data_IF_620355918668
#
_entry.id   IF_620355918668
#
_cell.length_a   1.000
_cell.length_b   1.000
_cell.length_c   1.000
_cell.angle_alpha   90.00
_cell.angle_beta   90.00
_cell.angle_gamma   90.00
#
_symmetry.space_group_name_H-M   'P 1'
#
loop_
_entity.id
_entity.type
_entity.pdbx_description
1 polymer ?
#
# COMPACT_ATOMS: atom_id res chain seq x y z
N UNK A 1 0.79 -6.66 4.39
CA UNK A 1 0.39 -6.59 2.78
C UNK A 1 -1.27 -6.33 2.56
N UNK A 2 -1.60 -5.57 2.27
CA UNK A 2 -3.35 -5.32 1.73
C UNK A 2 -3.55 -5.84 -0.12
N UNK A 3 -4.52 -6.99 -0.55
CA UNK A 3 -5.61 -6.53 -1.29
C UNK A 3 -6.22 -6.17 -2.41
N UNK A 4 -6.49 -5.50 -2.65
CA UNK A 4 -8.14 -4.72 -3.57
C UNK A 4 -8.73 -6.30 -4.29
N UNK A 5 -10.04 -6.45 -3.71
CA UNK A 5 -10.40 -7.54 -4.21
C UNK A 5 -11.28 -7.07 -5.35
N UNK A 6 -11.06 -5.86 -5.46
CA UNK A 6 -11.69 -5.37 -7.08
C UNK A 6 -10.94 -5.16 -8.31
N UNK A 7 -9.80 -4.19 -7.89
CA UNK A 7 -8.56 -4.40 -8.88
C UNK A 7 -7.46 -5.11 -8.89
N UNK A 8 -7.73 -6.20 -7.92
CA UNK A 8 -6.53 -7.04 -7.26
C UNK A 8 -4.77 -6.35 -7.43
N UNK A 9 -5.20 -5.03 -7.08
CA UNK A 9 -4.30 -3.88 -6.74
C UNK A 9 -3.71 -4.37 -5.22
N UNK A 10 -2.37 -4.32 -4.66
CA UNK A 10 -1.42 -4.91 -3.18
C UNK A 10 -1.12 -3.72 -2.98
N UNK A 11 -1.73 -3.08 -1.46
CA UNK A 11 -0.74 -2.09 -1.11
C UNK A 11 -0.42 -2.34 0.38
N UNK A 12 0.70 -2.02 0.35
CA UNK A 12 1.60 -2.10 1.54
C UNK A 12 1.68 -0.84 2.20
N UNK A 13 1.00 -0.76 3.42
CA UNK A 13 1.10 0.10 4.80
C UNK A 13 1.96 0.11 5.52
N UNK A 14 2.81 0.91 5.90
CA UNK A 14 4.21 0.67 6.54
C UNK A 14 4.28 1.63 7.40
N UNK A 15 3.54 1.28 8.50
CA UNK A 15 3.35 2.70 10.05
C UNK A 15 4.69 2.67 11.21
N UNK A 16 6.14 3.57 10.21
CA UNK A 16 6.72 3.85 10.88
C UNK A 16 6.37 5.28 11.61
N UNK A 17 7.29 6.25 11.71
CA UNK A 17 7.37 7.76 12.03
C UNK A 17 6.74 8.76 10.93
N UNK A 18 6.52 7.91 9.78
CA UNK A 18 5.48 8.30 8.92
C UNK A 18 4.69 7.20 7.93
N UNK A 19 3.53 7.56 8.08
CA UNK A 19 2.54 6.68 7.40
C UNK A 19 2.92 6.46 6.30
N UNK A 20 3.61 5.70 5.49
CA UNK A 20 3.87 5.45 3.97
C UNK A 20 3.16 4.05 3.28
N UNK A 21 2.33 3.97 2.10
CA UNK A 21 1.53 3.60 1.29
C UNK A 21 2.28 3.00 0.30
N UNK A 22 2.95 2.01 -0.36
CA UNK A 22 3.22 1.99 -1.12
C UNK A 22 2.27 0.92 -2.33
N UNK A 23 1.81 1.07 -3.59
CA UNK A 23 0.95 0.64 -4.12
C UNK A 23 1.96 -0.13 -5.38
N UNK A 24 1.61 -1.66 -5.57
CA UNK A 24 1.85 -2.33 -6.45
C UNK A 24 0.73 -2.64 -7.65
N UNK A 25 0.75 -3.31 -8.77
CA UNK A 25 -0.26 -3.28 -9.89
C UNK A 25 -0.63 -4.70 -9.80
N UNK A 26 -1.60 -5.59 -10.01
CA UNK A 26 -1.86 -6.53 -9.67
C UNK A 26 -1.60 -7.94 -10.16
N UNK A 27 -1.20 -9.04 -9.54
CA UNK A 27 -1.30 -10.32 -9.90
C UNK A 27 0.62 -10.02 -9.60
N UNK A 28 1.36 -8.93 -9.14
CA UNK A 28 2.86 -8.65 -9.09
C UNK A 28 3.14 -9.81 -7.94
N UNK A 29 4.46 -10.78 -7.70
CA UNK A 29 5.11 -11.09 -6.73
C UNK A 29 5.88 -9.70 -6.15
N UNK A 30 5.75 -9.58 -4.70
CA UNK A 30 6.58 -8.69 -4.04
C UNK A 30 7.09 -9.76 -2.83
N UNK A 31 8.68 -9.55 -3.21
CA UNK A 31 9.28 -10.06 -2.44
C UNK A 31 9.37 -9.30 -0.57
N UNK A 32 9.74 -10.32 0.42
CA UNK A 32 10.23 -10.00 1.63
C UNK A 32 11.14 -8.68 1.77
N UNK A 33 12.26 -8.52 0.96
CA UNK A 33 12.64 -7.36 1.16
C UNK A 33 12.06 -5.67 0.43
N UNK A 34 10.34 -6.07 0.13
CA UNK A 34 9.98 -5.24 -0.80
C UNK A 34 10.12 -4.65 -1.81
N UNK A 35 11.29 -5.60 -2.84
CA UNK A 35 11.04 -5.40 -4.31
C UNK A 35 9.97 -6.26 -4.80
N UNK A 36 10.56 -5.85 -6.23
CA UNK A 36 8.97 -6.89 -7.08
C UNK A 36 10.12 -7.09 -8.76
N UNK A 37 10.22 -8.22 -9.20
CA UNK A 37 10.61 -8.37 -10.20
C UNK A 37 10.76 -7.93 -11.48
N UNK A 38 9.35 -7.04 -11.59
CA UNK A 38 8.63 -6.44 -12.50
C UNK A 38 8.64 -5.24 -12.40
N UNK A 39 9.42 -4.12 -11.79
CA UNK A 39 8.97 -3.00 -11.97
C UNK A 39 7.51 -2.85 -11.45
N UNK A 40 6.50 -3.50 -11.22
CA UNK A 40 5.25 -3.66 -10.82
C UNK A 40 4.78 -2.54 -9.61
N UNK A 41 5.68 -1.65 -9.44
CA UNK A 41 5.38 -0.67 -8.09
C UNK A 41 5.07 0.45 -8.82
N UNK A 42 3.65 0.88 -8.60
CA UNK A 42 2.74 1.96 -9.33
C UNK A 42 2.94 3.07 -8.83
N UNK A 43 2.95 3.37 -7.25
CA UNK A 43 3.25 4.64 -6.70
C UNK A 43 3.81 4.53 -5.44
N UNK A 44 4.35 5.68 -4.61
CA UNK A 44 4.28 5.79 -3.12
C UNK A 44 3.50 6.89 -2.81
N UNK A 45 2.74 6.94 -1.81
CA UNK A 45 2.70 7.78 -1.35
C UNK A 45 2.89 8.15 0.79
N UNK A 46 3.35 9.05 1.16
CA UNK A 46 3.57 9.41 2.29
C UNK A 46 2.98 10.18 2.80
N UNK A 47 1.95 10.22 3.98
CA UNK A 47 1.38 10.99 4.90
C UNK A 47 1.97 11.32 5.76
N UNK A 48 1.76 12.71 6.03
CA UNK A 48 2.19 13.79 6.92
C UNK A 48 2.07 13.38 8.64
N UNK A 49 0.89 12.68 8.43
CA UNK A 49 0.28 12.30 9.60
C UNK A 49 0.08 10.91 10.05
N UNK A 50 -0.42 10.16 10.72
CA UNK A 50 -1.15 9.10 11.05
C UNK A 50 -2.81 9.09 10.66
N UNK A 51 -3.19 10.33 11.26
CA UNK A 51 -4.37 10.91 11.04
C UNK A 51 -4.85 10.56 9.54
N UNK A 52 -4.33 11.23 8.82
CA UNK A 52 -4.34 11.08 7.53
C UNK A 52 -4.37 9.73 6.85
N UNK A 53 -3.34 8.94 7.26
CA UNK A 53 -3.21 7.80 6.70
C UNK A 53 -4.33 6.86 7.28
N UNK A 54 -4.87 7.08 8.92
CA UNK A 54 -5.94 6.40 8.71
C UNK A 54 -7.13 6.55 8.29
N UNK A 55 -7.40 8.24 7.75
CA UNK A 55 -8.60 8.50 6.76
C UNK A 55 -8.51 8.02 5.69
N UNK A 56 -6.92 8.05 4.60
CA UNK A 56 -7.26 7.07 3.79
C UNK A 56 -6.98 5.68 3.57
N UNK A 57 -7.07 4.81 4.48
CA UNK A 57 -7.49 3.58 4.93
C UNK A 57 -8.89 3.35 4.41
N UNK A 58 -9.63 4.11 5.92
CA UNK A 58 -10.86 3.97 5.73
C UNK A 58 -11.28 4.12 3.98
N UNK A 59 -11.38 5.48 3.67
CA UNK A 59 -11.82 5.90 2.42
C UNK A 59 -11.47 4.48 1.07
N UNK A 60 -10.55 3.64 1.20
CA UNK A 60 -9.93 2.59 0.71
C UNK A 60 -11.04 1.48 1.03
N UNK A 61 -11.42 1.47 2.42
CA UNK A 61 -12.22 0.55 2.86
C UNK A 61 -11.63 -0.64 3.70
N UNK A 62 -10.20 -0.56 4.16
CA UNK A 62 -9.57 -0.99 5.03
C UNK A 62 -10.53 -1.00 6.25
N UNK A 63 -10.86 -1.81 7.07
CA UNK A 63 -10.91 -1.72 8.57
C UNK A 63 -9.81 -2.13 9.04
N UNK A 64 -10.04 -1.36 10.23
CA UNK A 64 -8.84 -1.23 11.08
C UNK A 64 -9.33 -1.98 12.17
#
# INVERSE_FOLDING_TARGET
MYVDKFTGKQYLVQNRNSGRVTQYAPNVQVYHDWSCEDGGKLCTTVFKSRKELNSWLRMMGFKN
#
